data_IF_004880095163
#
_entry.id   IF_004880095163
#
_cell.length_a   1.000
_cell.length_b   1.000
_cell.length_c   1.000
_cell.angle_alpha   90.00
_cell.angle_beta   90.00
_cell.angle_gamma   90.00
#
_symmetry.space_group_name_H-M   'P 1'
#
loop_
_entity.id
_entity.type
_entity.pdbx_description
1 polymer ?
#
# COMPACT_ATOMS: atom_id res chain seq x y z
N UNK A 1 33.18 -17.02 0.15
CA UNK A 1 32.36 -16.96 1.69
C UNK A 1 30.97 -16.26 1.22
N UNK A 2 30.27 -17.25 1.44
CA UNK A 2 28.71 -17.18 0.81
C UNK A 2 27.96 -16.26 1.63
N UNK A 3 28.27 -16.47 3.32
CA UNK A 3 27.21 -16.35 4.45
C UNK A 3 26.94 -14.25 4.39
N UNK A 4 28.12 -13.77 4.00
CA UNK A 4 28.40 -12.21 4.17
C UNK A 4 27.21 -11.66 3.12
N UNK A 5 27.00 -12.23 2.30
CA UNK A 5 25.90 -11.50 1.09
C UNK A 5 24.46 -11.89 1.34
N UNK A 6 24.44 -13.20 2.05
CA UNK A 6 22.90 -13.44 2.29
C UNK A 6 22.19 -12.65 3.21
N UNK A 7 23.27 -12.40 4.36
CA UNK A 7 22.98 -11.28 5.39
C UNK A 7 22.84 -9.89 4.88
N UNK A 8 23.76 -9.27 3.85
CA UNK A 8 22.91 -7.78 2.88
C UNK A 8 21.81 -8.14 2.36
N UNK A 9 21.72 -8.87 1.89
CA UNK A 9 20.16 -9.05 1.14
C UNK A 9 18.98 -8.92 2.22
N UNK A 10 19.03 -9.63 3.62
CA UNK A 10 18.06 -9.71 4.31
C UNK A 10 17.96 -8.13 4.95
N UNK A 11 19.00 -7.78 5.17
CA UNK A 11 19.05 -6.17 5.50
C UNK A 11 18.26 -5.19 4.59
N UNK A 12 18.69 -5.60 3.46
CA UNK A 12 18.39 -4.41 2.14
C UNK A 12 16.38 -5.32 1.78
N UNK A 13 15.72 -6.16 2.16
CA UNK A 13 14.88 -6.69 2.07
C UNK A 13 13.81 -6.25 3.09
N UNK A 14 14.77 -5.88 3.95
CA UNK A 14 14.04 -5.23 5.75
C UNK A 14 13.77 -4.08 5.35
N UNK A 15 14.63 -3.01 5.04
CA UNK A 15 14.51 -1.84 4.71
C UNK A 15 13.71 -1.55 3.68
N UNK A 16 13.29 -1.79 2.82
CA UNK A 16 12.79 -1.83 1.41
C UNK A 16 11.28 -1.75 1.57
N UNK A 17 10.88 -3.09 2.75
CA UNK A 17 9.60 -3.91 3.27
C UNK A 17 9.11 -2.52 4.49
N UNK A 18 10.28 -1.99 4.51
CA UNK A 18 9.53 -0.70 6.02
C UNK A 18 9.37 0.66 4.93
N UNK A 19 10.20 1.34 4.14
CA UNK A 19 9.98 1.77 3.32
C UNK A 19 8.51 1.91 2.33
N UNK A 20 8.56 0.64 2.21
CA UNK A 20 7.48 0.50 1.13
C UNK A 20 6.15 1.00 2.34
N UNK A 21 6.16 0.25 3.42
CA UNK A 21 4.72 0.53 4.87
C UNK A 21 4.69 2.66 4.75
N UNK A 22 6.18 2.82 4.54
CA UNK A 22 6.36 4.45 4.92
C UNK A 22 5.46 4.95 3.47
N UNK A 23 5.69 4.82 2.23
CA UNK A 23 4.92 5.37 1.25
C UNK A 23 3.70 4.78 1.29
N UNK A 24 3.14 4.04 1.48
CA UNK A 24 1.62 3.17 1.48
C UNK A 24 0.78 4.34 2.69
N UNK A 25 1.56 4.64 3.43
CA UNK A 25 0.98 5.66 4.77
C UNK A 25 0.51 6.92 4.08
N UNK A 26 1.91 7.34 3.20
CA UNK A 26 2.22 8.62 3.07
C UNK A 26 1.15 9.03 1.71
N UNK A 27 1.15 7.79 1.01
CA UNK A 27 0.20 8.20 0.08
C UNK A 27 -1.16 7.91 0.28
N UNK A 28 -1.60 7.42 1.35
CA UNK A 28 -3.00 7.11 1.91
C UNK A 28 -3.22 8.53 2.37
N UNK A 29 -2.48 9.03 3.14
CA UNK A 29 -2.61 10.31 3.19
C UNK A 29 -2.78 11.87 2.74
N UNK A 30 -1.90 11.36 1.34
CA UNK A 30 -2.08 12.53 0.41
C UNK A 30 -2.88 12.35 -0.55
N UNK A 31 -3.49 11.01 -0.07
CA UNK A 31 -5.46 10.64 -1.29
C UNK A 31 -6.09 11.66 -0.24
N UNK A 32 -6.01 12.36 1.11
CA UNK A 32 -7.10 12.03 1.87
C UNK A 32 -7.81 11.36 3.28
N UNK A 33 -6.85 10.37 3.39
CA UNK A 33 -7.27 9.78 4.31
C UNK A 33 -6.60 10.48 5.89
N UNK A 34 -8.25 10.21 6.40
CA UNK A 34 -7.71 10.60 8.45
C UNK A 34 -6.30 10.33 8.74
N UNK A 35 -5.47 10.86 9.62
CA UNK A 35 -4.97 10.54 10.02
C UNK A 35 -5.13 9.51 11.40
N UNK A 36 -6.36 9.42 12.05
CA UNK A 36 -6.61 9.03 13.06
C UNK A 36 -7.52 7.31 12.22
N UNK A 37 -7.48 6.97 10.74
CA UNK A 37 -8.30 6.30 10.05
C UNK A 37 -7.46 5.42 9.35
N UNK A 38 -5.87 5.94 9.33
CA UNK A 38 -4.46 5.44 8.68
C UNK A 38 -4.59 3.43 8.33
N UNK A 39 -4.74 3.18 10.10
CA UNK A 39 -4.66 1.66 10.04
C UNK A 39 -5.84 1.16 9.43
N UNK A 40 -6.97 1.45 9.56
CA UNK A 40 -8.26 0.69 9.06
C UNK A 40 -8.04 1.29 7.57
N UNK A 41 -7.58 2.26 6.60
CA UNK A 41 -7.53 2.30 5.08
C UNK A 41 -6.41 1.48 5.00
N UNK A 42 -4.82 1.37 5.58
CA UNK A 42 -4.40 0.04 5.05
C UNK A 42 -5.10 -1.15 5.04
N UNK A 43 -5.43 -1.26 6.42
CA UNK A 43 -6.32 -2.69 6.08
C UNK A 43 -7.14 -3.11 4.85
N UNK A 44 -8.12 -1.91 4.84
CA UNK A 44 -9.35 -2.08 3.85
C UNK A 44 -8.15 -2.25 2.04
N UNK A 45 -7.16 -1.25 2.14
CA UNK A 45 -6.24 -1.34 1.46
C UNK A 45 -5.66 -2.37 0.72
N UNK A 46 -5.44 -3.56 2.08
CA UNK A 46 -4.69 -4.88 1.70
C UNK A 46 -6.02 -6.04 1.20
N UNK A 47 -6.74 -5.69 1.79
CA UNK A 47 -8.31 -6.35 1.68
C UNK A 47 -8.97 -6.48 0.41
N UNK A 48 -8.98 -5.74 -0.41
CA UNK A 48 -9.67 -4.96 -1.55
C UNK A 48 -8.65 -5.36 -3.03
N UNK A 49 -7.16 -5.66 -2.55
CA UNK A 49 -6.04 -5.33 -3.86
C UNK A 49 -6.70 -6.66 -5.05
N UNK A 50 -6.78 -7.82 -4.30
CA UNK A 50 -6.77 -9.20 -5.38
C UNK A 50 -8.44 -8.90 -6.31
N UNK A 51 -9.38 -8.43 -5.47
CA UNK A 51 -11.08 -8.21 -5.79
C UNK A 51 -10.95 -6.68 -6.99
N UNK A 52 -10.37 -5.84 -6.66
CA UNK A 52 -10.74 -4.85 -7.40
C UNK A 52 -9.66 -5.30 -8.64
N UNK A 53 -8.77 -5.71 -8.40
CA UNK A 53 -7.81 -5.74 -9.51
C UNK A 53 -7.94 -7.09 -10.34
N UNK A 54 -8.89 -7.94 -9.71
CA UNK A 54 -9.46 -8.92 -10.47
C UNK A 54 -9.45 -9.27 -12.16
N UNK A 55 -10.07 -8.12 -12.09
CA UNK A 55 -10.69 -7.75 -14.28
C UNK A 55 -10.26 -6.60 -14.34
N UNK A 56 -9.20 -5.78 -13.81
CA UNK A 56 -8.27 -4.13 -14.37
C UNK A 56 -7.78 -5.07 -15.19
N UNK A 57 -7.46 -4.20 -16.25
CA UNK A 57 -6.49 -3.87 -17.26
C UNK A 57 -5.46 -2.85 -17.17
N UNK A 58 -4.96 -2.58 -15.70
CA UNK A 58 -4.12 -1.23 -15.18
C UNK A 58 -3.33 -1.75 -15.22
N UNK A 59 -2.05 -1.66 -14.76
CA UNK A 59 -0.25 -1.89 -14.39
C UNK A 59 0.19 -0.82 -13.66
N UNK A 60 0.94 -1.58 -12.65
CA UNK A 60 1.97 -1.06 -11.97
C UNK A 60 1.06 0.66 -11.40
N UNK A 61 1.74 1.50 -11.14
CA UNK A 61 1.36 2.91 -10.46
C UNK A 61 -0.37 3.07 -10.81
N UNK A 62 -0.81 2.45 -11.67
CA UNK A 62 -2.42 2.38 -12.04
C UNK A 62 -3.05 1.45 -11.78
N UNK A 63 -2.77 0.71 -11.49
CA UNK A 63 -3.57 -0.53 -9.75
C UNK A 63 -3.53 0.86 -8.58
N UNK A 64 -2.37 0.50 -8.08
CA UNK A 64 -2.62 1.59 -7.00
C UNK A 64 -3.37 2.61 -6.87
N UNK A 65 -3.55 3.50 -7.71
CA UNK A 65 -4.43 4.26 -7.89
C UNK A 65 -5.90 3.89 -8.03
N UNK A 66 -6.01 3.05 -8.44
CA UNK A 66 -7.41 2.32 -8.60
C UNK A 66 -8.32 1.13 -7.65
N UNK A 67 -6.97 1.09 -6.37
CA UNK A 67 -7.20 0.27 -5.21
C UNK A 67 -7.90 1.81 -4.56
N UNK A 68 -7.20 2.80 -4.50
CA UNK A 68 -6.95 3.93 -3.96
C UNK A 68 -8.45 4.76 -3.79
N UNK A 69 -8.80 4.87 -5.46
CA UNK A 69 -9.59 5.31 -5.58
C UNK A 69 -11.28 4.53 -5.44
N UNK A 70 -11.28 3.24 -5.46
CA UNK A 70 -12.07 2.13 -4.97
C UNK A 70 -12.21 2.08 -3.30
N UNK A 71 -11.30 2.80 -2.39
CA UNK A 71 -11.73 2.82 -0.93
C UNK A 71 -12.14 4.25 -0.58
N UNK A 72 -11.97 5.48 -1.66
CA UNK A 72 -12.81 6.55 -1.65
C UNK A 72 -14.39 6.73 -1.61
N UNK A 73 -14.53 5.42 -2.54
CA UNK A 73 -15.83 5.37 -3.16
C UNK A 73 -16.69 4.37 -2.44
N UNK A 74 -16.29 3.47 -1.70
CA UNK A 74 -16.32 2.56 -0.92
C UNK A 74 -16.59 2.72 0.74
N UNK A 75 -15.33 3.47 0.92
CA UNK A 75 -15.57 3.77 2.45
C UNK A 75 -14.84 5.44 2.79
N UNK A 76 -16.15 6.06 2.28
CA UNK A 76 -15.86 8.03 2.40
C UNK A 76 -15.61 8.04 3.31
N UNK A 77 -15.80 7.23 4.43
CA UNK A 77 -15.78 7.76 6.31
C UNK A 77 -14.39 8.08 6.58
N UNK A 78 -13.59 6.88 5.97
CA UNK A 78 -12.40 7.03 6.20
C UNK A 78 -11.05 8.59 5.45
N UNK A 79 -12.09 8.82 4.47
CA UNK A 79 -11.40 10.06 4.12
C UNK A 79 -12.08 11.72 4.50
N UNK A 80 -11.35 12.73 4.38
CA UNK A 80 -11.52 13.73 4.65
C UNK A 80 -12.73 14.90 3.55
#
# INVERSE_FOLDING_TARGET
MPQTHNKNLKNELEDLRYELSIVLEAMLLYAGVKREKLESAIEAYIDNIDSVLENSNKEGVDEVLEVVEFLKNQHPELFQ
#
